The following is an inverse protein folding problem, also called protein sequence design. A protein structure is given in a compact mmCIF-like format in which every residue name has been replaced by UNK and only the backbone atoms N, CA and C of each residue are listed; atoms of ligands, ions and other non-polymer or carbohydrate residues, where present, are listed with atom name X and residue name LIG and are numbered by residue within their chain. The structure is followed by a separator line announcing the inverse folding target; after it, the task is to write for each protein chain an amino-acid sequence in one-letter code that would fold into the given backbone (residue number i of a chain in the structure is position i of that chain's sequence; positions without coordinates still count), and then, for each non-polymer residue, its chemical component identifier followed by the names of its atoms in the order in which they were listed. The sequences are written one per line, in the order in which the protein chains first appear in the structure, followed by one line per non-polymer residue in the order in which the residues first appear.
data_IF_555444630749
#
_entry.id   IF_555444630749
#
_cell.length_a   1.000
_cell.length_b   1.000
_cell.length_c   1.000
_cell.angle_alpha   90.00
_cell.angle_beta   90.00
_cell.angle_gamma   90.00
#
_symmetry.space_group_name_H-M   'P 1'
#
loop_
_entity.id
_entity.type
_entity.pdbx_description
1 polymer ?
#
# COMPACT_ATOMS: atom_id res chain seq x y z
N UNK A 1 7.21 -4.14 15.33
CA UNK A 1 7.36 -5.51 14.50
C UNK A 1 6.70 -5.22 13.52
N UNK A 2 6.63 -5.88 12.57
CA UNK A 2 6.17 -5.89 10.82
C UNK A 2 4.43 -6.27 10.59
N UNK A 3 3.77 -5.56 10.57
CA UNK A 3 2.41 -5.68 10.36
C UNK A 3 1.68 -6.11 8.89
N UNK A 4 2.03 -6.93 8.51
CA UNK A 4 1.90 -8.07 7.07
C UNK A 4 2.05 -9.03 7.09
N UNK A 5 1.87 -9.59 6.79
CA UNK A 5 1.84 -11.37 6.19
C UNK A 5 3.02 -11.48 4.86
N UNK A 6 3.68 -10.32 4.00
CA UNK A 6 4.01 -10.68 2.92
C UNK A 6 5.78 -10.59 3.19
N UNK A 7 6.02 -11.93 2.74
CA UNK A 7 7.31 -12.35 2.45
C UNK A 7 7.65 -12.36 1.06
N UNK A 8 9.53 -11.65 1.23
CA UNK A 8 9.82 -11.34 0.12
C UNK A 8 11.59 -10.83 -0.35
N UNK A 9 12.17 -10.94 -0.95
CA UNK A 9 13.29 -9.68 -1.34
C UNK A 9 13.10 -8.23 -1.76
N UNK A 10 13.05 -7.38 -1.24
CA UNK A 10 12.82 -5.90 -0.80
C UNK A 10 14.62 -5.28 -1.99
N UNK A 11 14.01 -4.66 -2.78
CA UNK A 11 15.57 -4.06 -4.09
C UNK A 11 15.88 -2.65 -3.23
N UNK A 12 16.58 -2.52 -2.69
CA UNK A 12 17.50 -1.57 -2.35
C UNK A 12 18.27 -0.74 -3.05
N UNK A 13 17.84 0.29 -3.81
CA UNK A 13 18.93 1.05 -4.84
C UNK A 13 18.67 0.74 -6.82
N UNK A 14 17.32 0.20 -6.41
CA UNK A 14 16.80 -0.08 -8.09
C UNK A 14 17.51 0.50 -9.24
N UNK A 15 17.99 -0.46 -10.27
CA UNK A 15 18.24 0.93 -11.21
C UNK A 15 19.79 1.42 -10.94
N UNK A 16 20.43 1.30 -10.13
CA UNK A 16 21.81 2.53 -9.41
C UNK A 16 22.60 1.20 -9.24
N UNK A 17 24.21 1.74 -9.53
CA UNK A 17 25.53 0.41 -9.50
C UNK A 17 25.57 0.06 -7.89
N UNK A 18 24.75 0.07 -7.01
CA UNK A 18 25.27 -0.24 -5.42
C UNK A 18 23.48 -0.91 -5.51
N UNK A 19 23.42 -1.45 -6.12
CA UNK A 19 21.92 -2.31 -6.35
C UNK A 19 22.04 -3.39 -5.33
N UNK A 20 20.79 -3.63 -4.34
CA UNK A 20 21.54 -4.97 -3.40
C UNK A 20 19.51 -5.57 -3.09
N UNK A 21 19.59 -6.21 -2.07
CA UNK A 21 18.59 -7.30 -2.25
C UNK A 21 18.75 -7.78 -0.65
N UNK A 22 17.64 -7.35 -0.01
CA UNK A 22 17.27 -7.57 1.48
C UNK A 22 16.49 -8.17 1.42
N UNK A 23 16.64 -9.42 2.44
CA UNK A 23 15.43 -10.57 2.67
C UNK A 23 14.52 -9.77 4.06
N UNK A 24 13.08 -9.40 3.48
CA UNK A 24 12.56 -9.41 4.77
C UNK A 24 11.42 -10.57 4.84
N UNK A 25 11.03 -10.32 6.07
CA UNK A 25 10.52 -11.22 7.50
C UNK A 25 9.40 -11.00 7.65
N UNK A 26 7.92 -11.28 7.26
CA UNK A 26 6.90 -10.36 7.87
C UNK A 26 6.80 -11.09 9.40
N UNK A 27 5.75 -10.38 10.09
CA UNK A 27 5.60 -10.86 11.46
C UNK A 27 3.91 -11.62 11.54
N UNK A 28 3.18 -11.41 10.49
CA UNK A 28 1.98 -12.10 10.66
C UNK A 28 1.93 -13.18 9.54
N UNK A 29 1.05 -14.42 9.84
CA UNK A 29 1.15 -15.56 9.14
C UNK A 29 -0.41 -15.07 7.83
N UNK A 30 -0.04 -16.03 6.51
CA UNK A 30 -0.65 -15.41 5.61
C UNK A 30 -2.03 -16.20 6.07
N UNK A 31 -2.07 -17.56 6.79
CA UNK A 31 -2.66 -17.66 7.36
C UNK A 31 -3.64 -17.73 9.03
N UNK A 32 -4.29 -17.27 9.31
CA UNK A 32 -4.72 -18.00 11.01
C UNK A 32 -5.23 -19.08 11.10
N UNK A 33 -4.75 -20.40 11.89
CA UNK A 33 -5.23 -21.48 12.15
C UNK A 33 -5.33 -22.39 10.71
N UNK A 34 -4.02 -22.24 9.52
CA UNK A 34 -3.76 -23.03 8.56
C UNK A 34 -4.33 -24.70 8.79
N UNK A 35 -4.79 -24.73 7.86
CA UNK A 35 -5.59 -26.45 7.46
C UNK A 35 -6.52 -27.14 8.44
N UNK A 36 -6.61 -26.15 9.33
CA UNK A 36 -7.90 -26.39 10.26
C UNK A 36 -9.49 -25.91 9.82
N UNK A 37 -10.29 -26.02 10.68
CA UNK A 37 -12.06 -25.96 10.45
C UNK A 37 -12.32 -24.31 10.70
N UNK A 38 -10.92 -23.66 11.10
CA UNK A 38 -11.17 -22.20 11.83
C UNK A 38 -9.86 -21.53 11.11
N UNK A 39 -9.73 -21.75 10.47
CA UNK A 39 -8.74 -21.40 8.87
C UNK A 39 -9.39 -19.93 8.28
N UNK A 40 -8.46 -18.65 8.84
CA UNK A 40 -9.03 -17.29 8.61
C UNK A 40 -7.80 -17.00 7.79
N UNK A 41 -8.35 -16.12 6.38
CA UNK A 41 -7.09 -15.55 5.51
C UNK A 41 -6.27 -13.99 6.40
N UNK A 42 -5.46 -13.90 6.47
CA UNK A 42 -4.75 -12.73 7.21
C UNK A 42 -5.02 -11.54 5.80
N UNK A 43 -5.43 -10.08 6.08
CA UNK A 43 -6.10 -9.49 5.48
C UNK A 43 -4.96 -8.42 6.18
N UNK A 44 -4.22 -7.57 5.44
CA UNK A 44 -3.54 -6.17 5.75
C UNK A 44 -4.11 -4.97 5.00
N UNK A 45 -4.59 -4.22 6.11
CA UNK A 45 -5.27 -3.07 5.38
C UNK A 45 -4.28 -1.66 6.74
N UNK A 46 -3.79 -0.72 5.47
CA UNK A 46 -3.17 0.63 6.19
C UNK A 46 -3.85 1.53 6.09
N UNK A 47 -4.36 2.61 7.16
CA UNK A 47 -5.38 3.73 6.95
C UNK A 47 -4.02 4.69 7.29
N UNK A 48 -4.22 5.41 6.58
CA UNK A 48 -3.06 6.88 6.16
C UNK A 48 -4.13 7.68 6.10
N UNK A 49 -3.26 8.94 7.02
CA UNK A 49 -4.12 10.53 6.85
C UNK A 49 -2.84 11.33 7.30
N UNK A 50 -2.97 12.56 5.75
CA UNK A 50 -2.02 13.38 5.54
C UNK A 50 -3.00 14.60 6.39
N UNK A 51 -2.35 15.13 7.05
CA UNK A 51 -2.95 16.35 8.10
C UNK A 51 -2.10 17.55 7.93
N UNK A 52 -2.31 18.55 8.14
CA UNK A 52 -1.92 19.85 8.49
C UNK A 52 -1.36 19.76 9.91
N UNK A 53 -0.24 20.45 10.33
CA UNK A 53 0.42 20.11 11.71
C UNK A 53 -0.58 21.20 12.48
N UNK A 54 -0.22 22.14 12.01
CA UNK A 54 -0.72 23.56 12.54
C UNK A 54 -2.61 23.63 12.81
N UNK A 55 -3.01 23.65 11.56
CA UNK A 55 -4.55 23.68 11.59
C UNK A 55 -5.28 22.27 12.38
N UNK A 56 -4.70 20.89 11.71
CA UNK A 56 -5.39 19.69 11.82
C UNK A 56 -6.16 19.11 10.90
N UNK A 57 -5.90 20.10 10.15
CA UNK A 57 -6.81 19.71 9.15
C UNK A 57 -6.31 18.35 8.12
N UNK A 58 -7.47 17.60 7.99
CA UNK A 58 -7.44 16.42 6.87
C UNK A 58 -7.31 16.53 5.63
N UNK A 59 -6.11 16.73 5.18
CA UNK A 59 -5.67 16.84 3.28
C UNK A 59 -5.84 15.41 2.90
N UNK A 60 -5.33 14.15 2.99
CA UNK A 60 -5.80 13.13 2.41
C UNK A 60 -6.28 11.57 3.38
N UNK A 61 -7.00 11.84 3.52
CA UNK A 61 -7.16 10.00 4.11
C UNK A 61 -7.54 9.03 3.17
N UNK A 62 -6.82 7.83 3.31
CA UNK A 62 -6.62 7.02 2.16
C UNK A 62 -7.16 5.41 3.49
N UNK A 63 -7.50 4.55 2.58
CA UNK A 63 -6.98 3.12 3.33
C UNK A 63 -6.48 2.18 2.26
N UNK A 64 -5.42 1.61 2.03
CA UNK A 64 -4.51 1.12 1.46
C UNK A 64 -4.28 -0.68 1.81
N UNK A 65 -5.12 -1.64 1.06
CA UNK A 65 -4.96 -2.90 1.02
C UNK A 65 -3.64 -3.64 0.23
N UNK A 66 -3.20 -4.52 1.44
CA UNK A 66 -1.48 -4.85 1.04
C UNK A 66 -1.64 -6.63 0.29
N UNK A 67 -1.07 -6.95 -0.47
CA UNK A 67 -0.93 -8.21 -0.89
C UNK A 67 -0.96 -9.33 0.37
N UNK A 68 -1.68 -10.74 0.71
CA UNK A 68 -1.36 -10.94 1.12
C UNK A 68 0.02 -11.83 0.97
N UNK A 69 0.38 -12.54 1.87
CA UNK A 69 2.01 -13.33 1.44
C UNK A 69 1.81 -14.96 0.79
N UNK A 70 0.14 -15.49 0.51
CA UNK A 70 -0.33 -16.34 -0.17
C UNK A 70 0.54 -15.73 -1.73
N UNK A 71 -0.02 -14.59 -2.04
CA UNK A 71 0.23 -13.84 -3.63
C UNK A 71 1.87 -13.82 -3.87
N UNK A 72 2.42 -14.54 -3.18
CA UNK A 72 3.87 -13.93 -2.94
C UNK A 72 4.46 -14.14 -5.06
N UNK A 73 3.84 -15.38 -5.42
CA UNK A 73 4.31 -16.15 -7.27
C UNK A 73 3.72 -15.07 -7.89
N UNK A 74 2.58 -14.14 -7.70
CA UNK A 74 2.14 -13.34 -8.31
C UNK A 74 2.75 -11.97 -8.52
N UNK A 75 2.85 -11.54 -7.49
CA UNK A 75 3.65 -10.06 -6.99
C UNK A 75 4.89 -9.65 -6.64
N UNK A 76 5.81 -11.01 -6.98
CA UNK A 76 7.12 -10.94 -6.48
C UNK A 76 7.35 -10.05 -5.45
N UNK A 77 8.47 -9.23 -5.85
CA UNK A 77 9.58 -8.25 -5.49
C UNK A 77 8.71 -6.83 -5.43
N UNK A 78 7.81 -6.60 -6.25
CA UNK A 78 6.54 -5.36 -6.49
C UNK A 78 6.54 -4.97 -5.28
N UNK A 79 6.01 -5.75 -4.51
CA UNK A 79 5.28 -5.27 -3.14
C UNK A 79 5.79 -4.52 -2.26
N UNK A 80 7.61 -5.36 -2.03
CA UNK A 80 7.62 -4.14 -0.94
C UNK A 80 9.04 -3.49 -1.16
N UNK A 81 9.64 -2.09 -0.63
CA UNK A 81 10.19 -0.98 -0.69
C UNK A 81 11.22 -1.04 0.46
N UNK A 82 12.45 -0.53 -0.23
CA UNK A 82 13.43 0.34 1.22
C UNK A 82 12.31 1.45 1.87
N UNK A 83 12.55 1.15 2.90
CA UNK A 83 12.08 2.38 4.23
C UNK A 83 13.33 3.48 4.08
N UNK A 84 13.15 4.41 4.98
CA UNK A 84 13.63 5.09 5.38
C UNK A 84 15.35 5.09 6.20
N UNK A 85 14.93 3.65 6.92
CA UNK A 85 15.84 3.50 7.69
C UNK A 85 15.80 1.45 7.46
N UNK A 86 17.01 1.31 7.54
CA UNK A 86 18.02 0.17 6.88
C UNK A 86 17.00 -1.00 7.10
N UNK A 87 16.37 -1.21 7.94
CA UNK A 87 15.21 -2.36 8.87
C UNK A 87 13.73 -2.12 8.37
N UNK A 88 13.76 -0.86 7.71
CA UNK A 88 11.89 -1.02 7.54
C UNK A 88 12.14 -1.17 6.25
N UNK A 89 11.29 -1.78 6.01
CA UNK A 89 10.27 -1.84 5.00
C UNK A 89 8.32 -1.44 4.62
N UNK A 90 8.79 -1.24 3.37
CA UNK A 90 7.23 -0.13 3.32
C UNK A 90 6.94 -1.10 1.67
N UNK A 91 5.19 -1.06 2.23
CA UNK A 91 4.20 -1.22 0.81
C UNK A 91 4.52 -0.01 -0.31
N UNK A 92 4.72 -0.47 -1.54
CA UNK A 92 5.14 -0.21 -2.64
C UNK A 92 3.76 0.21 -3.43
N UNK A 93 2.71 1.02 -2.28
CA UNK A 93 1.04 0.25 -3.30
C UNK A 93 1.35 1.31 -4.18
N UNK A 94 1.91 2.90 -4.55
CA UNK A 94 1.81 3.26 -5.90
C UNK A 94 2.27 2.57 -7.28
N UNK A 95 3.08 1.99 -7.25
CA UNK A 95 3.27 0.87 -8.20
C UNK A 95 2.52 -0.28 -8.51
N UNK A 96 1.87 -0.80 -7.05
CA UNK A 96 0.82 -2.02 -7.46
C UNK A 96 -0.65 -1.54 -6.95
N UNK A 97 -1.11 -0.02 -7.46
CA UNK A 97 -2.64 0.33 -7.41
C UNK A 97 -3.65 -0.91 -7.57
N UNK A 98 -3.49 -1.62 -8.23
CA UNK A 98 -4.49 -2.51 -9.01
C UNK A 98 -4.49 -4.24 -8.06
N UNK A 99 -5.65 -4.25 -7.83
CA UNK A 99 -6.09 -5.77 -7.69
C UNK A 99 -6.13 -6.72 -8.95
N UNK A 100 -4.66 -7.05 -9.22
CA UNK A 100 -4.42 -7.78 -10.65
C UNK A 100 -4.95 -9.06 -10.61
N UNK A 101 -5.42 -9.53 -9.88
CA UNK A 101 -6.01 -11.17 -10.17
C UNK A 101 -7.85 -10.57 -9.89
N UNK A 102 -8.14 -9.68 -9.86
CA UNK A 102 -9.77 -9.14 -10.04
C UNK A 102 -10.01 -8.73 -11.35
N UNK A 103 -11.03 -9.22 -11.80
CA UNK A 103 -11.51 -8.53 -13.77
C UNK A 103 -11.87 -7.12 -13.69
N UNK A 104 -12.41 -6.42 -12.59
CA UNK A 104 -12.73 -5.14 -12.76
C UNK A 104 -11.60 -3.95 -12.48
N UNK A 105 -10.52 -4.47 -12.61
CA UNK A 105 -9.31 -3.21 -12.21
C UNK A 105 -9.27 -2.76 -10.92
N UNK A 106 -9.92 -3.24 -9.92
CA UNK A 106 -10.51 -2.60 -8.74
C UNK A 106 -9.63 -2.29 -8.27
N UNK A 107 -9.43 -1.26 -7.75
CA UNK A 107 -7.74 -0.66 -6.77
C UNK A 107 -7.75 -0.82 -5.40
N UNK A 108 -6.74 -1.29 -5.51
CA UNK A 108 -6.33 -1.28 -3.94
C UNK A 108 -5.88 0.08 -3.23
N UNK A 109 -6.37 0.78 -3.68
CA UNK A 109 -6.62 2.21 -2.74
C UNK A 109 -7.75 2.60 -2.99
N UNK A 110 -8.47 3.04 -1.65
CA UNK A 110 -9.52 3.91 -1.58
C UNK A 110 -9.11 5.00 -0.70
N UNK A 111 -9.29 6.42 -1.53
CA UNK A 111 -9.49 7.34 -1.15
C UNK A 111 -10.67 8.04 -0.22
N UNK A 112 -10.80 8.49 1.26
CA UNK A 112 -11.92 8.64 1.69
C UNK A 112 -12.10 10.27 1.87
N UNK A 113 -11.52 10.95 1.66
CA UNK A 113 -10.92 12.07 1.66
C UNK A 113 -10.05 12.96 1.03
N UNK A 114 -10.43 13.93 0.28
CA UNK A 114 -9.46 14.40 -0.37
C UNK A 114 -9.67 16.13 -0.40
N UNK A 115 -8.56 17.32 0.58
CA UNK A 115 -9.15 18.28 0.52
C UNK A 115 -9.28 19.40 -0.48
N UNK A 116 -9.75 19.60 -1.33
CA UNK A 116 -9.92 20.34 -2.64
C UNK A 116 -9.08 21.56 -2.52
N UNK A 117 -8.91 22.61 -1.48
CA UNK A 117 -8.65 23.67 -0.91
C UNK A 117 -7.36 23.67 -0.59
N UNK A 118 -6.38 22.84 -0.51
CA UNK A 118 -5.28 22.89 -0.23
C UNK A 118 -4.22 23.34 -1.42
N UNK A 119 -3.04 24.13 -0.75
CA UNK A 119 -1.98 24.59 -1.65
C UNK A 119 -1.25 23.94 -2.67
N UNK A 120 -1.73 24.71 -4.17
CA UNK A 120 -1.41 23.81 -5.18
C UNK A 120 0.20 23.35 -5.71
N UNK A 121 0.66 23.43 -4.53
CA UNK A 121 1.87 22.35 -4.88
C UNK A 121 1.99 21.29 -3.92
N UNK A 122 1.30 21.27 -3.02
CA UNK A 122 0.83 19.95 -2.09
C UNK A 122 -0.23 18.95 -3.49
N UNK A 123 -0.89 19.76 -4.20
CA UNK A 123 -2.25 19.10 -5.30
C UNK A 123 -1.10 18.39 -5.94
N UNK A 124 -0.30 18.99 -6.37
CA UNK A 124 0.83 18.43 -7.39
C UNK A 124 1.51 17.07 -7.42
N UNK A 125 1.85 17.20 -5.43
CA UNK A 125 2.47 16.28 -5.30
C UNK A 125 1.53 14.83 -4.87
N UNK A 126 0.15 15.10 -4.85
CA UNK A 126 -0.57 14.85 -4.64
C UNK A 126 -2.09 13.69 -5.45
N UNK A 127 -1.62 14.09 -6.70
CA UNK A 127 -1.96 14.03 -8.06
C UNK A 127 -2.47 12.28 -7.75
N UNK A 128 -1.87 11.51 -7.54
CA UNK A 128 -2.23 10.19 -7.65
C UNK A 128 -3.56 9.78 -6.89
N UNK A 129 -3.89 10.65 -5.35
CA UNK A 129 -4.75 10.70 -4.64
C UNK A 129 -6.00 11.37 -5.52
N UNK A 130 -5.80 12.33 -5.94
CA UNK A 130 -7.07 13.63 -6.40
C UNK A 130 -7.45 12.92 -7.63
N UNK A 131 -6.70 12.04 -8.51
CA UNK A 131 -7.34 11.53 -9.82
C UNK A 131 -7.63 10.11 -8.93
N UNK A 132 -7.72 9.52 -8.04
CA UNK A 132 -8.60 8.16 -7.71
C UNK A 132 -9.77 8.66 -7.03
N UNK A 133 -9.88 10.04 -6.39
CA UNK A 133 -10.53 10.35 -5.34
C UNK A 133 -11.96 10.55 -6.45
N UNK A 134 -11.51 11.44 -7.72
CA UNK A 134 -12.55 11.50 -8.67
C UNK A 134 -13.37 10.41 -9.14
N UNK A 135 -12.27 9.90 -9.70
CA UNK A 135 -12.61 8.22 -10.43
C UNK A 135 -13.99 7.64 -9.56
N UNK A 136 -13.27 7.93 -8.16
CA UNK A 136 -14.42 7.16 -6.97
C UNK A 136 -15.92 7.79 -7.51
N UNK A 137 -16.06 9.35 -7.14
CA UNK A 137 -16.97 9.95 -7.09
C UNK A 137 -17.96 9.42 -8.59
N UNK A 138 -17.50 9.11 -9.57
CA UNK A 138 -18.09 8.94 -10.97
C UNK A 138 -18.52 7.72 -11.09
N UNK A 139 -17.91 6.56 -10.57
CA UNK A 139 -18.88 5.13 -9.77
C UNK A 139 -19.52 5.13 -9.30
N UNK A 140 -20.14 6.17 -8.24
CA UNK A 140 -21.22 6.29 -7.62
C UNK A 140 -22.41 6.99 -7.90
N UNK A 141 -22.68 7.44 -9.25
CA UNK A 141 -23.24 7.95 -10.09
C UNK A 141 -24.06 7.18 -11.13
#
# INVERSE_FOLDING_TARGET
LNQNSFAGQMVVHEGRKNQEYRKYKPSLPTFYNKGTRNEKVCLSYFITILYDKDTLDVLVMCIVCMPNGELKSHYKKRVLQAGKNLDKTRFRFSNLPNFELLENEEKRVKVICFDKKMDGAYKKKLKFFEDLFEKQLQKEC
#
